data_IF_557147130740
#
_entry.id   IF_557147130740
#
_cell.length_a   1.000
_cell.length_b   1.000
_cell.length_c   1.000
_cell.angle_alpha   90.00
_cell.angle_beta   90.00
_cell.angle_gamma   90.00
#
_symmetry.space_group_name_H-M   'P 1'
#
loop_
_entity.id
_entity.type
_entity.pdbx_description
1 polymer ?
#
# COMPACT_ATOMS: atom_id res chain seq x y z
N UNK A 1 -22.70 8.45 -7.74
CA UNK A 1 -22.24 7.58 -7.01
C UNK A 1 -20.98 8.47 -6.93
N UNK A 2 -20.90 8.46 -5.42
CA UNK A 2 -19.87 8.78 -4.90
C UNK A 2 -18.39 8.18 -5.26
N UNK A 3 -17.45 8.83 -6.23
CA UNK A 3 -16.49 8.55 -5.82
C UNK A 3 -15.31 7.81 -4.84
N UNK A 4 -14.58 6.67 -5.10
CA UNK A 4 -13.52 6.66 -4.32
C UNK A 4 -12.39 6.75 -5.30
N UNK A 5 -11.59 8.73 -4.74
CA UNK A 5 -10.95 9.41 -5.40
C UNK A 5 -9.73 9.35 -4.61
N UNK A 6 -8.82 8.35 -4.70
CA UNK A 6 -7.33 8.12 -4.33
C UNK A 6 -6.48 7.74 -4.93
N UNK A 7 -5.21 8.06 -4.91
CA UNK A 7 -4.08 7.33 -5.16
C UNK A 7 -3.81 6.52 -4.33
N UNK A 8 -3.12 5.34 -5.21
CA UNK A 8 -2.33 4.01 -4.63
C UNK A 8 -0.91 4.60 -4.54
N UNK A 9 -0.45 4.36 -3.57
CA UNK A 9 1.22 4.16 -3.89
C UNK A 9 1.53 3.40 -2.85
N UNK A 10 3.13 2.08 -2.96
CA UNK A 10 2.97 1.21 -2.11
C UNK A 10 4.59 0.56 -2.46
N UNK A 11 5.01 -0.42 -1.92
CA UNK A 11 6.43 -1.32 -2.35
C UNK A 11 6.40 -2.83 -2.40
N UNK A 12 5.37 -3.41 -2.68
CA UNK A 12 4.44 -4.65 -3.12
C UNK A 12 5.18 -5.42 -1.57
N UNK A 13 4.65 -4.73 0.06
CA UNK A 13 4.98 -5.06 1.20
C UNK A 13 3.55 -4.79 1.64
N UNK A 14 3.30 -3.67 1.53
CA UNK A 14 2.52 -2.74 1.70
C UNK A 14 1.81 -1.70 0.80
N UNK A 15 0.58 -0.78 1.19
CA UNK A 15 0.12 0.29 0.34
C UNK A 15 -0.13 1.04 1.48
N UNK A 16 -0.33 2.52 0.98
CA UNK A 16 -1.57 3.49 1.31
C UNK A 16 -2.17 3.66 0.47
N UNK A 17 -3.37 4.42 0.68
CA UNK A 17 -4.55 5.66 -0.17
C UNK A 17 -4.50 6.91 0.17
N UNK A 18 -4.24 7.44 -0.90
CA UNK A 18 -3.63 9.05 -0.68
C UNK A 18 -5.10 9.83 -1.08
N UNK A 19 -6.14 10.22 -0.79
CA UNK A 19 -7.32 11.49 -1.08
C UNK A 19 -6.55 12.27 -2.30
N UNK A 20 -7.73 12.67 -2.99
CA UNK A 20 -7.37 13.84 -3.91
C UNK A 20 -7.40 14.92 -3.50
N UNK A 21 -7.05 14.86 -1.70
CA UNK A 21 -6.81 16.18 -1.40
C UNK A 21 -5.07 16.28 0.01
N UNK A 22 -4.56 14.87 -0.93
CA UNK A 22 -2.87 14.33 -0.51
C UNK A 22 -3.29 13.78 1.20
N UNK A 23 -4.27 13.82 1.65
CA UNK A 23 -4.57 13.27 3.10
C UNK A 23 -3.88 11.02 2.76
N UNK A 24 -3.26 10.83 3.53
CA UNK A 24 -3.27 9.25 3.90
C UNK A 24 -4.21 8.89 5.07
N UNK A 25 -5.89 8.59 4.05
CA UNK A 25 -6.37 7.94 4.78
C UNK A 25 -6.84 6.37 5.39
N UNK A 26 -5.53 5.62 4.65
CA UNK A 26 -5.50 4.15 4.97
C UNK A 26 -3.75 3.81 4.49
N UNK A 27 -3.72 3.32 5.85
CA UNK A 27 -2.26 2.60 5.97
C UNK A 27 -2.15 1.16 6.51
N UNK A 28 -1.71 0.03 6.20
CA UNK A 28 -0.75 -0.96 7.26
C UNK A 28 0.24 -0.59 7.26
N UNK A 29 1.01 -0.73 8.61
CA UNK A 29 2.24 -1.15 8.46
C UNK A 29 2.62 -2.30 9.69
N UNK A 30 3.36 -3.56 9.20
CA UNK A 30 4.28 -3.50 8.29
C UNK A 30 3.87 -4.30 7.05
N UNK A 31 2.79 -4.57 6.78
CA UNK A 31 2.49 -5.54 5.78
C UNK A 31 1.04 -4.81 5.17
N UNK A 32 0.51 -5.39 4.24
CA UNK A 32 -0.74 -5.20 4.13
C UNK A 32 -1.86 -5.47 4.98
N UNK A 33 -1.51 -6.97 5.39
CA UNK A 33 -2.71 -7.83 6.42
C UNK A 33 -2.42 -7.33 8.07
N UNK A 34 -1.31 -6.14 8.29
CA UNK A 34 -1.09 -5.63 9.58
C UNK A 34 -1.86 -4.72 10.07
N UNK A 35 -1.94 -4.42 11.46
CA UNK A 35 -3.16 -3.01 11.29
C UNK A 35 -3.24 -2.01 10.92
N UNK A 36 -4.19 -1.33 10.75
CA UNK A 36 -3.75 -0.45 10.71
C UNK A 36 -3.22 1.20 11.41
N UNK A 37 -2.56 2.09 10.83
CA UNK A 37 -2.01 3.09 11.03
C UNK A 37 -3.08 4.22 11.20
N UNK A 38 -3.47 4.53 9.58
CA UNK A 38 -4.65 5.39 9.69
C UNK A 38 -5.72 4.54 8.77
N UNK A 39 -6.70 4.77 9.20
CA UNK A 39 -8.01 4.41 8.58
C UNK A 39 -9.04 5.23 8.50
N UNK A 40 -9.06 6.16 8.88
CA UNK A 40 -10.06 7.43 8.25
C UNK A 40 -10.86 7.30 7.02
N UNK A 41 -10.66 6.25 6.39
CA UNK A 41 -11.34 5.27 5.10
C UNK A 41 -12.61 4.97 5.64
N UNK A 42 -12.02 4.41 6.56
CA UNK A 42 -13.80 3.61 7.32
C UNK A 42 -14.03 4.14 8.77
N UNK A 43 -13.57 5.19 9.31
CA UNK A 43 -14.08 5.97 10.35
C UNK A 43 -13.66 7.45 10.53
N UNK A 44 -14.11 8.59 9.96
CA UNK A 44 -13.28 9.55 9.68
C UNK A 44 -12.64 10.09 11.25
N UNK A 45 -13.45 9.63 12.13
CA UNK A 45 -13.43 10.61 13.65
C UNK A 45 -12.25 9.61 14.48
N UNK A 46 -12.40 8.59 13.84
CA UNK A 46 -11.63 7.52 15.10
C UNK A 46 -10.52 6.91 14.16
N UNK A 47 -10.51 6.51 13.05
CA UNK A 47 -9.59 5.98 12.01
C UNK A 47 -8.08 6.87 11.48
N UNK A 48 -7.87 8.16 11.98
CA UNK A 48 -6.66 8.67 11.59
C UNK A 48 -6.50 8.95 10.62
N UNK A 49 -5.58 9.91 10.51
CA UNK A 49 -5.12 10.57 8.57
C UNK A 49 -3.85 11.05 8.85
N UNK A 50 -3.41 11.03 7.88
CA UNK A 50 -2.16 12.19 7.85
C UNK A 50 -2.12 13.12 6.63
N UNK A 51 -2.23 14.33 6.50
CA UNK A 51 -2.94 15.28 5.59
C UNK A 51 -2.59 16.46 5.66
N UNK A 52 -2.69 17.19 4.46
CA UNK A 52 -2.41 18.92 4.40
C UNK A 52 -3.49 20.07 4.55
N UNK A 53 -4.06 20.50 5.41
CA UNK A 53 -4.64 21.82 5.24
C UNK A 53 -4.30 23.39 4.76
N UNK A 54 -5.10 23.12 3.58
CA UNK A 54 -4.66 24.49 3.03
C UNK A 54 -5.69 25.94 3.06
N UNK A 55 -5.60 26.55 2.53
CA UNK A 55 -6.52 27.80 2.29
C UNK A 55 -7.43 27.58 1.34
N UNK A 56 -8.31 27.54 1.32
CA UNK A 56 -9.58 27.24 0.18
C UNK A 56 -9.47 27.78 -1.37
N UNK A 57 -8.97 28.78 -1.31
CA UNK A 57 -8.02 29.46 -2.63
C UNK A 57 -7.27 28.40 -3.61
N UNK A 58 -6.63 27.53 -2.66
CA UNK A 58 -5.65 26.26 -3.69
C UNK A 58 -6.73 25.71 -4.41
N UNK A 59 -6.59 25.13 -5.31
CA UNK A 59 -6.60 24.40 -6.41
C UNK A 59 -5.92 23.11 -6.27
N UNK A 60 -6.57 21.73 -5.96
CA UNK A 60 -5.69 21.01 -5.83
C UNK A 60 -5.86 19.57 -7.00
N UNK A 61 -4.56 19.01 -7.05
CA UNK A 61 -4.99 18.16 -8.28
C UNK A 61 -3.83 17.45 -7.94
N UNK A 62 -3.69 15.93 -8.42
CA UNK A 62 -2.97 14.54 -8.68
C UNK A 62 -2.98 14.04 -9.44
N UNK A 63 -1.44 13.67 -9.32
CA UNK A 63 -1.40 13.04 -11.00
C UNK A 63 0.14 11.77 -10.42
N UNK A 64 0.04 11.05 -11.28
CA UNK A 64 1.56 9.97 -10.73
C UNK A 64 2.26 10.67 -12.12
N UNK A 65 3.59 10.23 -11.21
CA UNK A 65 4.66 10.77 -11.96
C UNK A 65 4.92 9.60 -13.52
N UNK A 66 5.17 9.74 -13.95
CA UNK A 66 5.00 8.60 -15.66
C UNK A 66 5.35 7.75 -15.20
N UNK A 67 4.74 6.25 -15.56
CA UNK A 67 5.42 4.95 -15.58
C UNK A 67 5.88 4.53 -14.18
N UNK A 68 5.16 5.26 -12.90
CA UNK A 68 5.47 5.16 -11.54
C UNK A 68 4.04 4.60 -10.62
N UNK A 69 4.22 4.02 -9.52
CA UNK A 69 3.18 4.55 -8.36
C UNK A 69 3.91 5.38 -7.41
N UNK A 70 4.38 6.41 -7.77
CA UNK A 70 5.15 7.81 -7.56
C UNK A 70 3.66 8.70 -7.49
N UNK A 71 3.20 9.24 -6.43
CA UNK A 71 1.91 9.89 -7.00
C UNK A 71 2.48 11.44 -6.12
N UNK A 72 2.10 12.64 -7.13
CA UNK A 72 2.38 13.69 -6.74
C UNK A 72 0.73 14.36 -7.07
N UNK A 73 0.51 15.08 -5.54
CA UNK A 73 -0.96 15.87 -5.48
C UNK A 73 -0.32 17.81 -5.50
N UNK A 74 -1.02 17.84 -6.15
CA UNK A 74 -0.15 19.43 -6.29
C UNK A 74 -1.46 20.36 -5.83
N UNK A 75 -0.62 21.96 -4.90
CA UNK A 75 -1.65 22.61 -4.15
C UNK A 75 -1.20 24.05 -5.35
N UNK A 76 -2.46 24.56 -6.28
CA UNK A 76 -1.90 25.48 -6.97
C UNK A 76 -2.80 26.90 -6.49
N UNK A 77 -2.45 28.06 -5.90
CA UNK A 77 -3.31 29.03 -5.38
C UNK A 77 -2.58 30.28 -6.97
N UNK A 78 -3.07 31.55 -6.56
CA UNK A 78 -2.91 32.70 -7.78
C UNK A 78 -1.36 33.26 -7.29
N UNK A 79 -0.79 33.15 -6.40
CA UNK A 79 0.58 33.27 -5.51
C UNK A 79 1.62 32.26 -5.36
N UNK A 80 0.48 31.33 -4.54
CA UNK A 80 1.60 30.08 -4.36
C UNK A 80 1.63 28.98 -4.69
N UNK A 81 2.26 28.21 -5.17
CA UNK A 81 2.43 26.49 -5.59
C UNK A 81 3.05 25.29 -4.95
N UNK A 82 2.88 24.58 -4.61
CA UNK A 82 3.53 23.41 -3.91
C UNK A 82 2.99 21.99 -4.46
N UNK A 83 3.66 21.17 -4.40
CA UNK A 83 3.53 19.45 -4.50
C UNK A 83 4.12 18.56 -3.31
N UNK A 84 3.53 17.79 -3.32
CA UNK A 84 3.82 16.87 -2.13
C UNK A 84 3.68 15.50 -2.94
N UNK A 85 5.40 14.90 -2.98
CA UNK A 85 5.73 13.76 -3.84
C UNK A 85 5.52 12.38 -2.82
N UNK A 86 4.54 11.59 -2.79
CA UNK A 86 4.45 10.46 -2.06
C UNK A 86 4.99 9.37 -2.43
N UNK A 87 5.60 8.52 -1.76
CA UNK A 87 6.28 7.29 -2.48
C UNK A 87 6.85 6.15 -1.07
N UNK A 88 6.83 5.10 -1.31
CA UNK A 88 7.29 4.51 -0.50
C UNK A 88 8.76 3.60 -1.17
N UNK A 89 9.43 3.11 -0.68
CA UNK A 89 11.43 2.85 -1.34
C UNK A 89 10.82 1.58 -1.77
N UNK A 90 11.49 1.43 -2.76
CA UNK A 90 10.92 0.15 -3.72
C UNK A 90 12.52 0.02 -4.71
N UNK A 91 13.15 -0.53 -4.37
CA UNK A 91 14.67 -1.36 -5.25
C UNK A 91 15.18 -1.96 -4.77
N UNK A 92 16.08 -3.14 -6.01
CA UNK A 92 16.93 -3.85 -5.83
C UNK A 92 18.00 -3.41 -5.47
N UNK A 93 18.91 -4.27 -3.94
CA UNK A 93 20.18 -4.15 -3.66
C UNK A 93 21.06 -4.41 -4.64
N UNK A 94 22.78 -4.16 -4.90
CA UNK A 94 23.50 -4.70 -5.40
C UNK A 94 23.60 -6.60 -5.80
N UNK A 95 22.83 -7.26 -4.89
CA UNK A 95 22.10 -8.28 -5.29
C UNK A 95 20.69 -8.49 -5.58
N UNK A 96 20.61 -8.58 -7.46
CA UNK A 96 19.55 -8.87 -7.84
C UNK A 96 18.61 -9.72 -7.15
N UNK A 97 18.50 -10.18 -6.52
CA UNK A 97 17.86 -11.22 -5.89
C UNK A 97 16.84 -10.42 -4.61
N UNK A 98 17.77 -9.41 -3.95
CA UNK A 98 17.65 -8.32 -3.03
C UNK A 98 16.85 -7.12 -3.08
N UNK A 99 15.78 -7.06 -2.65
CA UNK A 99 14.84 -5.58 -3.09
C UNK A 99 14.88 -5.28 -1.78
N UNK A 100 14.99 -4.17 -1.37
CA UNK A 100 14.83 -2.49 -0.29
C UNK A 100 13.39 -2.98 -0.56
N UNK A 101 12.91 -2.56 0.71
CA UNK A 101 10.84 -2.70 0.77
C UNK A 101 10.59 -2.31 2.06
N UNK A 102 11.11 -1.31 2.97
CA UNK A 102 11.15 -0.76 4.50
C UNK A 102 9.67 -0.81 4.48
N UNK A 103 9.56 -0.41 5.55
CA UNK A 103 7.70 0.10 6.11
C UNK A 103 7.98 1.54 6.60
N UNK A 104 8.40 2.24 5.44
CA UNK A 104 8.50 4.06 5.11
C UNK A 104 7.94 4.19 4.04
N UNK A 105 7.18 5.29 4.66
CA UNK A 105 6.69 6.43 3.78
C UNK A 105 7.43 7.79 3.70
N UNK A 106 7.85 8.18 2.45
CA UNK A 106 8.28 9.28 2.24
C UNK A 106 7.03 10.38 1.55
N UNK A 107 7.00 11.64 2.16
CA UNK A 107 6.28 12.72 1.59
C UNK A 107 7.25 13.98 1.65
N UNK A 108 7.54 13.97 0.36
CA UNK A 108 8.89 15.21 -0.63
C UNK A 108 7.99 16.51 -0.98
N UNK A 109 8.05 17.52 0.27
CA UNK A 109 7.32 18.91 0.16
C UNK A 109 8.12 19.70 -1.02
N UNK A 110 7.68 19.92 -2.23
CA UNK A 110 8.36 20.70 -3.15
C UNK A 110 7.68 21.58 -3.42
N UNK A 111 8.80 23.16 -2.49
CA UNK A 111 8.61 24.59 -3.22
C UNK A 111 8.67 24.84 -4.48
N UNK A 112 7.61 25.28 -5.64
CA UNK A 112 7.26 25.68 -6.54
C UNK A 112 7.29 26.78 -6.96
N UNK A 113 6.66 27.97 -6.25
CA UNK A 113 6.01 29.07 -6.51
C UNK A 113 5.66 29.82 -5.22
N UNK A 114 6.17 31.23 -4.97
CA UNK A 114 6.01 31.94 -4.11
C UNK A 114 6.24 31.05 -2.52
N UNK A 115 5.62 31.57 -1.18
CA UNK A 115 5.48 31.40 -0.06
C UNK A 115 4.79 30.75 0.44
N UNK A 116 3.96 29.34 -0.01
CA UNK A 116 3.37 28.61 0.55
C UNK A 116 2.95 27.98 1.90
N UNK A 117 1.85 28.19 2.29
CA UNK A 117 1.31 28.17 4.01
C UNK A 117 0.02 26.72 4.03
N UNK A 118 0.80 26.02 5.13
CA UNK A 118 -0.27 25.12 5.07
C UNK A 118 -0.11 24.63 6.59
N UNK A 119 -1.08 23.82 6.87
CA UNK A 119 -0.36 23.00 8.55
C UNK A 119 -0.88 21.36 7.59
N UNK A 120 -0.56 20.42 8.54
CA UNK A 120 -0.14 19.44 9.00
C UNK A 120 -1.18 18.55 9.87
N UNK A 121 -1.57 18.18 9.37
CA UNK A 121 -2.72 17.08 10.35
C UNK A 121 -1.93 15.64 10.46
N UNK A 122 -1.78 15.33 12.06
CA UNK A 122 -0.58 14.08 12.14
C UNK A 122 -1.63 13.08 13.12
N UNK A 123 -2.48 12.88 12.52
CA UNK A 123 -3.32 12.03 13.85
C UNK A 123 -3.75 10.62 13.76
N UNK A 124 -2.36 9.86 13.88
CA UNK A 124 -2.26 8.27 13.53
C UNK A 124 -3.40 7.82 14.77
N UNK A 125 -4.02 6.48 14.53
CA UNK A 125 -4.82 5.35 15.14
C UNK A 125 -4.16 4.21 15.05
N UNK A 126 -2.85 4.00 15.67
CA UNK A 126 -2.73 2.53 15.28
C UNK A 126 -3.54 1.34 16.11
N UNK A 127 -3.28 0.27 15.39
CA UNK A 127 -3.82 -0.76 16.12
C UNK A 127 -5.66 -0.86 15.78
N UNK A 128 -5.57 -0.26 14.64
CA UNK A 128 -7.25 -0.02 14.26
C UNK A 128 -8.22 1.03 15.26
N UNK A 129 -7.33 1.82 15.73
CA UNK A 129 -7.61 2.63 16.99
C UNK A 129 -8.35 1.87 17.59
N UNK A 130 -7.85 1.06 18.19
CA UNK A 130 -8.37 -0.15 19.30
C UNK A 130 -7.81 0.45 20.62
N UNK A 131 -7.11 1.83 20.62
CA UNK A 131 -6.57 1.91 22.15
C UNK A 131 -6.01 3.51 21.85
N UNK A 132 -5.70 4.08 22.71
CA UNK A 132 -5.43 5.69 22.96
C UNK A 132 -3.65 5.76 22.28
N UNK A 133 -3.89 6.61 21.55
CA UNK A 133 -2.12 7.08 20.67
C UNK A 133 -1.63 7.77 21.74
N UNK A 134 -0.45 7.19 21.77
CA UNK A 134 0.88 8.04 22.51
C UNK A 134 1.60 8.24 21.47
N UNK A 135 2.02 9.78 22.24
CA UNK A 135 3.01 10.84 21.55
C UNK A 135 4.14 10.81 22.17
N UNK A 136 5.43 10.58 22.05
CA UNK A 136 6.51 10.50 22.47
C UNK A 136 7.44 11.68 21.94
N UNK A 137 7.88 13.31 21.91
CA UNK A 137 8.69 13.74 21.23
C UNK A 137 9.80 14.16 21.48
N UNK A 138 10.77 13.82 20.85
CA UNK A 138 12.58 14.38 20.78
C UNK A 138 12.74 15.29 19.56
N UNK A 139 14.17 15.95 19.77
CA UNK A 139 14.69 16.53 18.84
C UNK A 139 14.46 16.09 17.48
N UNK A 140 14.56 15.14 17.09
CA UNK A 140 14.37 14.50 15.70
C UNK A 140 13.55 13.77 15.00
N UNK A 141 12.11 13.25 16.07
CA UNK A 141 11.42 12.73 15.48
C UNK A 141 10.63 12.49 16.43
N UNK A 142 8.49 11.92 15.73
CA UNK A 142 7.75 12.03 16.89
C UNK A 142 7.60 10.26 16.91
N UNK A 143 7.56 9.97 18.07
CA UNK A 143 7.39 8.40 18.22
C UNK A 143 5.87 8.41 18.26
N UNK A 144 5.01 7.23 17.80
CA UNK A 144 3.73 7.33 18.13
C UNK A 144 3.42 5.68 18.45
N UNK A 145 2.96 5.28 19.19
CA UNK A 145 2.23 3.74 19.64
C UNK A 145 0.77 3.87 20.10
N UNK A 146 -0.08 2.45 20.00
CA UNK A 146 -1.40 2.44 20.76
C UNK A 146 -1.09 1.83 22.03
N UNK A 147 -1.71 2.60 22.91
CA UNK A 147 -1.63 1.80 24.20
C UNK A 147 -2.58 0.06 24.21
N UNK A 148 -3.40 -0.25 23.31
CA UNK A 148 -3.68 -1.68 23.24
C UNK A 148 -2.40 -2.15 22.34
N UNK A 149 -1.33 -1.73 21.96
CA UNK A 149 -0.22 -2.52 21.34
C UNK A 149 0.91 -1.50 21.39
N UNK A 150 1.49 -1.60 22.27
CA UNK A 150 2.83 -0.79 22.74
C UNK A 150 4.11 -1.02 21.97
N UNK A 151 4.21 -2.56 21.02
CA UNK A 151 5.35 -2.91 20.39
C UNK A 151 5.57 -2.41 19.46
N UNK A 152 4.15 -1.60 18.17
CA UNK A 152 4.26 -1.31 16.99
C UNK A 152 4.50 0.14 17.06
N UNK A 153 5.48 0.60 16.56
CA UNK A 153 5.95 1.99 17.09
C UNK A 153 6.25 2.47 15.66
N UNK A 154 5.82 3.86 15.62
CA UNK A 154 5.97 4.42 14.35
C UNK A 154 6.42 5.88 14.93
N UNK A 155 7.40 6.20 13.59
CA UNK A 155 8.52 7.09 14.12
C UNK A 155 8.61 8.51 13.04
N UNK A 156 8.14 9.72 12.94
CA UNK A 156 7.78 10.92 12.41
C UNK A 156 8.84 11.46 12.12
N UNK A 157 9.86 11.39 10.93
CA UNK A 157 10.35 12.43 11.32
C UNK A 157 10.38 13.23 10.24
N UNK A 158 11.07 15.05 10.44
CA UNK A 158 10.62 15.49 9.77
C UNK A 158 11.72 17.19 9.53
N UNK A 159 11.97 17.70 8.29
CA UNK A 159 12.82 18.92 8.32
C UNK A 159 12.30 20.16 8.49
N UNK A 160 11.14 20.08 8.72
CA UNK A 160 9.82 20.98 9.29
C UNK A 160 9.74 21.09 11.11
N UNK A 161 10.14 21.95 11.59
CA UNK A 161 9.00 21.73 13.49
C UNK A 161 8.55 21.24 13.47
N UNK A 162 9.13 19.45 14.38
CA UNK A 162 8.14 18.93 14.85
C UNK A 162 6.84 19.36 16.29
N UNK A 163 7.34 20.74 16.23
CA UNK A 163 5.85 20.98 17.72
C UNK A 163 5.13 21.97 16.44
N UNK A 164 5.24 22.32 15.56
CA UNK A 164 4.26 22.92 14.43
C UNK A 164 3.94 22.07 13.96
N UNK A 165 4.24 20.31 13.92
CA UNK A 165 2.99 19.64 13.14
C UNK A 165 2.59 18.82 14.51
N UNK A 166 2.69 18.91 15.95
CA UNK A 166 2.14 18.51 16.83
C UNK A 166 1.07 19.63 17.26
N UNK A 167 1.14 20.70 17.17
CA UNK A 167 0.44 21.45 17.55
C UNK A 167 -0.55 22.32 16.44
N UNK A 168 -0.47 21.69 15.15
CA UNK A 168 -1.08 21.51 13.79
C UNK A 168 -1.04 23.40 13.82
N UNK A 169 0.30 23.79 14.05
CA UNK A 169 0.36 25.21 13.38
C UNK A 169 0.65 25.86 12.28
N UNK A 170 0.55 26.96 11.58
CA UNK A 170 0.85 26.83 10.43
C UNK A 170 2.33 27.33 10.16
N UNK A 171 2.68 25.97 8.68
CA UNK A 171 4.09 25.90 8.27
C UNK A 171 3.91 27.46 7.22
N UNK A 172 5.08 27.58 6.78
CA UNK A 172 5.65 28.71 5.79
C UNK A 172 6.43 27.74 4.84
N UNK A 173 6.20 27.86 3.69
CA UNK A 173 7.44 26.55 2.88
C UNK A 173 8.28 27.64 2.48
N UNK A 174 9.62 27.40 2.73
CA UNK A 174 10.37 28.75 2.14
C UNK A 174 11.48 27.71 1.08
N UNK A 175 11.31 26.35 1.17
CA UNK A 175 12.36 25.47 0.75
C UNK A 175 11.77 23.98 0.37
N UNK A 176 12.17 23.29 -0.17
CA UNK A 176 12.01 21.98 -0.17
C UNK A 176 12.10 21.58 1.32
N UNK A 177 10.77 20.94 1.61
CA UNK A 177 10.95 20.15 3.15
C UNK A 177 10.48 18.25 2.47
N UNK A 178 10.71 17.99 3.59
CA UNK A 178 10.23 16.51 3.79
C UNK A 178 9.50 15.52 5.04
N UNK A 179 8.63 14.71 5.11
CA UNK A 179 8.61 14.14 6.15
C UNK A 179 8.58 12.36 6.04
N UNK A 180 8.79 11.95 6.90
CA UNK A 180 8.99 10.81 6.93
C UNK A 180 8.66 9.82 7.99
N UNK A 181 7.62 8.95 7.34
CA UNK A 181 7.16 7.94 8.35
C UNK A 181 7.87 6.78 8.28
N UNK A 182 8.37 5.81 9.41
CA UNK A 182 8.29 4.58 9.19
C UNK A 182 7.97 3.64 10.58
N UNK A 183 8.72 2.46 10.32
CA UNK A 183 7.96 1.84 11.72
C UNK A 183 8.62 0.86 12.21
N UNK A 184 8.72 0.79 13.53
CA UNK A 184 9.65 0.13 14.48
C UNK A 184 11.10 -0.43 14.28
N UNK A 185 11.84 0.32 13.34
CA UNK A 185 12.96 1.09 12.55
C UNK A 185 13.36 2.34 12.66
N UNK A 186 14.42 2.82 13.78
CA UNK A 186 14.79 4.56 13.80
C UNK A 186 15.69 4.63 12.56
N UNK A 187 15.66 5.25 11.98
CA UNK A 187 16.46 5.80 10.39
C UNK A 187 17.11 6.84 10.80
N UNK A 188 18.31 6.60 10.58
CA UNK A 188 20.23 7.52 10.40
C UNK A 188 20.14 7.30 9.71
N UNK A 189 20.84 8.35 8.57
CA UNK A 189 20.80 9.86 8.75
C UNK A 189 19.39 10.50 8.42
N UNK A 190 18.90 11.04 8.39
CA UNK A 190 17.06 11.48 8.02
C UNK A 190 17.60 12.88 7.79
N UNK A 191 17.80 13.26 6.63
CA UNK A 191 18.05 14.12 5.71
C UNK A 191 17.03 14.48 4.16
N UNK A 192 17.14 15.96 3.65
CA UNK A 192 16.73 16.09 2.37
C UNK A 192 17.60 14.76 1.08
N UNK A 193 19.00 14.61 1.39
CA UNK A 193 20.00 13.85 0.51
C UNK A 193 19.14 12.57 0.60
N UNK A 194 19.10 11.99 2.14
CA UNK A 194 18.67 10.74 1.76
C UNK A 194 17.16 10.54 0.51
N UNK A 195 15.97 11.55 1.30
CA UNK A 195 15.26 11.40 0.25
C UNK A 195 14.87 11.26 -1.02
N UNK A 196 15.80 12.23 -1.43
CA UNK A 196 16.24 12.51 -3.12
C UNK A 196 16.47 11.20 -3.30
N UNK A 197 17.52 10.71 -2.49
CA UNK A 197 18.48 9.64 -2.71
C UNK A 197 17.23 8.30 -3.06
N UNK A 198 16.66 8.03 -2.45
CA UNK A 198 15.13 6.83 -1.87
C UNK A 198 14.08 7.32 -3.31
N UNK A 199 14.13 8.50 -3.46
CA UNK A 199 12.76 8.73 -4.55
C UNK A 199 13.84 7.93 -6.05
N UNK A 200 15.07 8.48 -6.15
CA UNK A 200 15.50 8.53 -7.30
C UNK A 200 15.75 6.71 -7.35
N UNK A 201 16.09 6.33 -6.53
CA UNK A 201 16.36 4.64 -6.70
C UNK A 201 14.58 4.08 -6.85
N UNK A 202 14.18 4.42 -5.85
CA UNK A 202 12.23 3.66 -6.18
C UNK A 202 11.81 3.94 -7.69
N UNK A 203 12.56 5.74 -8.25
CA UNK A 203 11.73 5.91 -9.16
C UNK A 203 12.38 5.10 -10.58
N UNK A 204 13.92 4.68 -10.64
CA UNK A 204 14.36 3.98 -11.56
C UNK A 204 13.79 2.04 -11.76
N UNK A 205 13.54 1.98 -10.14
CA UNK A 205 13.02 0.30 -9.94
C UNK A 205 11.48 0.16 -10.92
N UNK A 206 10.56 1.50 -10.81
CA UNK A 206 9.09 1.44 -11.64
C UNK A 206 9.51 1.83 -12.85
N UNK A 207 10.49 2.61 -13.57
CA UNK A 207 10.70 2.87 -14.49
C UNK A 207 11.23 1.51 -15.35
N UNK A 208 12.03 0.68 -14.89
CA UNK A 208 12.95 -0.32 -15.24
C UNK A 208 12.01 -1.47 -14.80
N UNK A 209 10.62 -1.75 -14.13
CA UNK A 209 9.61 -2.62 -14.36
C UNK A 209 8.94 -2.19 -15.37
N UNK A 210 8.34 -1.39 -15.91
CA UNK A 210 7.28 -0.69 -16.86
C UNK A 210 8.00 -0.99 -18.06
N UNK A 211 9.36 -0.83 -17.89
CA UNK A 211 9.79 -0.79 -19.49
C UNK A 211 9.81 -2.54 -19.96
N UNK A 212 9.83 -3.27 -19.21
CA UNK A 212 9.58 -5.02 -19.76
C UNK A 212 8.11 -4.66 -20.26
N UNK A 213 7.14 -4.38 -19.97
CA UNK A 213 5.78 -4.49 -20.03
C UNK A 213 5.81 -4.44 -22.00
N UNK A 214 5.14 -5.21 -22.21
CA UNK A 214 4.53 -4.92 -23.65
C UNK A 214 4.08 -4.27 -23.87
N UNK A 215 4.08 -3.24 -25.03
CA UNK A 215 3.45 -2.04 -25.92
C UNK A 215 2.50 -2.10 -26.21
N UNK A 216 1.05 -1.82 -26.20
CA UNK A 216 -0.21 -2.00 -27.16
C UNK A 216 -0.14 -0.85 -28.05
N UNK A 217 -0.70 -1.01 -28.98
CA UNK A 217 -1.40 0.26 -29.91
C UNK A 217 -2.31 1.29 -29.65
N UNK A 218 -3.23 0.74 -28.53
CA UNK A 218 -4.12 1.66 -28.27
C UNK A 218 -4.24 1.55 -26.53
N UNK A 219 -4.46 2.53 -25.58
CA UNK A 219 -4.55 2.37 -24.50
C UNK A 219 -3.69 2.28 -23.36
N UNK A 220 -2.59 2.53 -23.82
CA UNK A 220 -1.17 1.70 -23.13
C UNK A 220 -1.32 2.46 -21.59
N UNK A 221 -1.44 3.87 -21.49
CA UNK A 221 -1.61 4.52 -20.23
C UNK A 221 -2.33 3.93 -19.32
N UNK A 222 -3.43 3.39 -19.70
CA UNK A 222 -4.97 2.84 -18.78
C UNK A 222 -4.49 1.05 -18.40
N UNK A 223 -3.40 0.42 -19.46
CA UNK A 223 -3.07 -0.48 -19.36
C UNK A 223 -2.21 -1.01 -18.82
N UNK A 224 -0.78 0.20 -18.42
CA UNK A 224 0.60 0.41 -17.57
C UNK A 224 -0.35 1.11 -16.30
N UNK A 225 -1.47 1.46 -16.03
CA UNK A 225 -1.34 2.31 -14.88
C UNK A 225 -2.08 0.74 -14.33
N UNK A 226 -2.76 0.05 -14.63
CA UNK A 226 -3.61 -1.01 -13.91
C UNK A 226 -2.44 -2.32 -13.94
N UNK A 227 -1.72 -2.53 -14.85
CA UNK A 227 -0.75 -3.26 -14.15
C UNK A 227 0.35 -2.75 -13.11
N UNK A 228 0.66 -1.82 -13.25
CA UNK A 228 1.16 -1.05 -12.05
C UNK A 228 0.85 -1.47 -10.60
N UNK A 229 -0.81 -1.36 -10.47
CA UNK A 229 -1.82 -1.41 -9.42
C UNK A 229 -1.75 -2.73 -9.18
N UNK A 230 -1.75 -3.86 -9.94
CA UNK A 230 -1.67 -5.65 -10.21
C UNK A 230 -0.04 -5.37 -9.51
N UNK A 231 0.54 -5.10 -9.88
CA UNK A 231 2.29 -5.22 -9.19
C UNK A 231 2.39 -4.80 -7.87
N UNK A 232 1.72 -4.08 -7.49
CA UNK A 232 1.89 -3.64 -6.01
C UNK A 232 1.24 -4.23 -5.29
N UNK A 233 -0.04 -4.76 -6.12
CA UNK A 233 -0.73 -5.86 -4.75
C UNK A 233 -0.18 -7.04 -4.89
N UNK A 234 0.94 -7.33 -5.77
CA UNK A 234 1.57 -8.59 -5.44
C UNK A 234 2.76 -8.56 -4.37
N UNK A 235 2.43 -9.21 -3.83
CA UNK A 235 3.43 -9.26 -2.29
C UNK A 235 4.87 -9.86 -2.64
N UNK A 236 5.53 -9.87 -1.94
CA UNK A 236 7.20 -10.55 -2.55
C UNK A 236 7.51 -11.64 -2.77
N UNK A 237 6.85 -12.17 -2.01
CA UNK A 237 7.00 -14.18 -2.19
C UNK A 237 6.11 -14.60 -3.43
N UNK A 238 5.34 -13.99 -3.70
CA UNK A 238 4.50 -14.34 -5.04
C UNK A 238 2.76 -14.38 -4.82
N UNK A 239 2.44 -14.08 -3.46
CA UNK A 239 0.81 -13.76 -3.08
C UNK A 239 0.51 -12.90 -3.31
N UNK A 240 -0.86 -12.80 -4.20
CA UNK A 240 -1.17 -11.60 -4.61
C UNK A 240 -2.77 -11.36 -3.65
N UNK A 241 -2.78 -10.24 -3.38
CA UNK A 241 -4.11 -10.14 -2.92
C UNK A 241 -5.38 -9.20 -3.86
N UNK A 242 -6.38 -9.78 -3.42
CA UNK A 242 -7.62 -9.40 -4.10
C UNK A 242 -7.91 -7.93 -3.66
N UNK A 243 -7.55 -7.17 -2.85
CA UNK A 243 -7.92 -6.00 -2.14
C UNK A 243 -6.40 -5.36 -1.03
N UNK A 244 -6.26 -4.18 -0.95
CA UNK A 244 -5.29 -3.98 0.08
C UNK A 244 -5.99 -2.98 0.78
N UNK A 245 -7.45 -3.18 0.69
CA UNK A 245 -8.38 -2.79 1.91
C UNK A 245 -8.99 -3.69 2.80
N UNK A 246 -9.57 -3.45 4.01
CA UNK A 246 -10.81 -4.25 4.21
C UNK A 246 -12.50 -3.45 4.72
N UNK A 247 -13.13 -4.21 4.47
CA UNK A 247 -14.74 -3.87 4.91
C UNK A 247 -15.24 -2.15 4.08
N UNK A 248 -14.72 -2.40 2.64
CA UNK A 248 -15.32 -1.40 1.87
C UNK A 248 -16.28 -2.20 1.40
N UNK A 249 -18.12 -1.33 1.55
CA UNK A 249 -18.87 -2.21 1.46
C UNK A 249 -19.22 -2.57 -0.31
N UNK A 250 -19.57 -3.71 -0.57
CA UNK A 250 -20.11 -3.66 -1.61
C UNK A 250 -21.82 -3.30 -2.17
N UNK A 251 -22.16 -2.12 -0.54
CA UNK A 251 -23.34 -1.41 -1.33
C UNK A 251 -23.30 -0.88 -0.09
N UNK A 252 -23.09 0.91 -0.11
CA UNK A 252 -23.07 1.69 1.01
C UNK A 252 -24.45 1.72 2.16
N UNK A 253 -24.16 1.54 3.11
CA UNK A 253 -25.25 0.85 4.04
C UNK A 253 -25.38 -0.29 4.36
N UNK A 254 -25.07 -1.09 3.78
CA UNK A 254 -25.37 -2.59 3.67
C UNK A 254 -24.34 -3.34 4.95
N UNK A 255 -24.63 -4.84 4.87
CA UNK A 255 -23.61 -5.87 5.82
C UNK A 255 -22.59 -6.25 5.24
N UNK A 256 -22.46 -6.18 3.73
CA UNK A 256 -21.32 -7.03 2.92
C UNK A 256 -20.11 -6.34 2.95
N UNK A 257 -19.16 -6.24 4.09
CA UNK A 257 -18.17 -5.08 3.83
C UNK A 257 -17.10 -6.77 4.70
N UNK A 258 -16.26 -7.09 3.67
CA UNK A 258 -15.18 -8.02 4.17
C UNK A 258 -13.98 -7.47 3.86
N UNK A 259 -13.00 -8.52 4.72
CA UNK A 259 -11.57 -8.25 4.68
C UNK A 259 -11.04 -9.08 3.00
N UNK A 260 -10.79 -8.20 2.39
CA UNK A 260 -10.37 -8.60 1.07
C UNK A 260 -8.82 -8.69 1.11
N UNK A 261 -7.75 -8.58 1.91
CA UNK A 261 -6.38 -8.25 2.15
C UNK A 261 -5.91 -9.68 2.09
N UNK A 262 -5.88 -10.66 1.35
CA UNK A 262 -5.66 -12.16 1.14
C UNK A 262 -5.61 -12.68 -0.19
N UNK A 263 -5.28 -13.54 -0.31
CA UNK A 263 -4.63 -14.01 -1.46
C UNK A 263 -5.70 -15.01 -2.08
N UNK A 264 -6.61 -14.84 -3.01
CA UNK A 264 -8.16 -16.10 -3.39
C UNK A 264 -6.98 -16.38 -4.33
N UNK A 265 -7.04 -17.60 -4.35
CA UNK A 265 -6.27 -19.00 -5.47
C UNK A 265 -6.87 -18.27 -7.05
N UNK A 266 -8.41 -18.00 -7.27
CA UNK A 266 -8.77 -17.24 -8.66
C UNK A 266 -8.41 -15.80 -9.34
N UNK A 267 -9.04 -15.28 -8.37
CA UNK A 267 -8.01 -13.75 -7.80
C UNK A 267 -6.53 -13.24 -8.30
N UNK A 268 -5.56 -14.29 -7.69
CA UNK A 268 -4.39 -14.13 -7.57
C UNK A 268 -4.10 -14.97 -9.34
N UNK A 269 -4.49 -16.19 -9.42
CA UNK A 269 -4.20 -16.60 -10.77
C UNK A 269 -4.98 -15.95 -11.99
N UNK A 270 -6.03 -15.25 -12.21
CA UNK A 270 -6.11 -14.09 -13.12
C UNK A 270 -5.06 -12.83 -13.62
N UNK A 271 -4.86 -12.48 -11.94
CA UNK A 271 -3.83 -11.58 -12.26
C UNK A 271 -2.57 -11.79 -12.70
N UNK A 272 -1.93 -12.77 -12.14
CA UNK A 272 -0.73 -13.47 -12.61
C UNK A 272 -0.69 -14.13 -14.33
N UNK A 273 -1.70 -14.57 -14.89
CA UNK A 273 -1.91 -14.91 -15.93
C UNK A 273 -1.85 -13.30 -16.46
N UNK A 274 -2.52 -12.57 -16.77
CA UNK A 274 -2.35 -11.16 -17.61
C UNK A 274 -0.59 -10.73 -16.91
N UNK A 275 -0.04 -10.69 -16.53
CA UNK A 275 0.96 -10.11 -15.82
C UNK A 275 2.20 -10.94 -16.70
N UNK A 276 1.57 -12.34 -16.78
CA UNK A 276 2.78 -13.26 -17.63
C UNK A 276 2.29 -13.26 -19.36
N UNK A 277 1.58 -12.72 -19.49
CA UNK A 277 0.89 -12.84 -20.91
C UNK A 277 2.17 -11.33 -21.68
N UNK A 278 1.86 -10.33 -20.63
CA UNK A 278 2.25 -9.13 -21.46
C UNK A 278 4.13 -9.18 -20.48
N UNK A 279 4.02 -10.16 -20.25
CA UNK A 279 6.42 -10.32 -20.08
C UNK A 279 6.59 -10.33 -18.85
N UNK A 280 5.96 -10.20 -17.97
CA UNK A 280 6.73 -10.25 -16.41
C UNK A 280 6.35 -11.63 -16.22
N UNK A 281 7.36 -12.73 -16.46
CA UNK A 281 7.52 -13.84 -16.10
C UNK A 281 8.00 -14.59 -14.56
N UNK A 282 8.40 -13.61 -13.78
CA UNK A 282 9.62 -13.41 -13.15
C UNK A 282 8.04 -13.49 -12.02
N UNK A 283 6.49 -12.85 -12.03
CA UNK A 283 5.78 -12.59 -11.03
C UNK A 283 5.00 -14.00 -11.54
N UNK A 284 4.64 -15.13 -12.49
CA UNK A 284 4.29 -16.42 -12.83
C UNK A 284 5.57 -17.11 -11.83
N UNK A 285 6.67 -16.97 -12.18
CA UNK A 285 7.05 -18.05 -11.24
C UNK A 285 7.16 -18.09 -9.33
N UNK A 286 7.66 -16.66 -8.94
CA UNK A 286 7.36 -16.28 -7.56
C UNK A 286 5.45 -17.32 -7.12
N UNK A 287 4.85 -16.52 -7.98
CA UNK A 287 3.73 -17.25 -7.71
C UNK A 287 3.37 -18.90 -7.33
N UNK A 288 4.03 -19.28 -8.62
CA UNK A 288 3.87 -20.77 -8.35
C UNK A 288 4.75 -21.30 -7.43
N UNK A 289 6.23 -20.53 -6.80
CA UNK A 289 6.94 -20.98 -5.85
C UNK A 289 5.67 -20.91 -4.33
N UNK A 290 5.05 -20.01 -4.46
CA UNK A 290 4.29 -19.51 -3.11
C UNK A 290 3.37 -20.26 -3.08
N UNK A 291 2.44 -20.76 -4.48
CA UNK A 291 1.48 -21.86 -4.32
C UNK A 291 2.44 -22.88 -4.00
N UNK A 292 3.14 -23.45 -4.29
CA UNK A 292 3.99 -25.02 -4.32
C UNK A 292 4.58 -25.56 -2.84
N UNK A 293 4.97 -23.84 -1.93
CA UNK A 293 5.27 -23.93 -0.52
C UNK A 293 4.03 -24.16 0.36
N UNK A 294 3.02 -23.30 -0.09
CA UNK A 294 1.93 -23.54 0.56
C UNK A 294 0.59 -24.70 0.46
N UNK A 295 1.35 -25.53 -0.30
CA UNK A 295 0.82 -27.18 -1.20
C UNK A 295 1.62 -28.04 -0.07
N UNK A 296 2.48 -28.38 -0.82
CA UNK A 296 3.69 -28.99 -0.61
C UNK A 296 3.48 -28.82 1.58
N UNK A 297 3.92 -27.95 2.50
CA UNK A 297 3.45 -28.42 3.82
C UNK A 297 2.48 -28.98 4.23
N UNK A 298 1.58 -29.18 3.50
CA UNK A 298 0.02 -29.63 4.23
C UNK A 298 -0.48 -30.43 3.23
N UNK A 299 -0.47 -31.84 4.10
CA UNK A 299 -1.45 -32.81 3.34
C UNK A 299 -2.69 -33.03 3.15
N UNK A 300 -3.33 -31.90 3.44
CA UNK A 300 -4.93 -31.71 3.97
C UNK A 300 -5.45 -31.04 2.60
N UNK A 301 -6.42 -30.55 2.60
CA UNK A 301 -7.77 -29.96 1.87
C UNK A 301 -7.30 -28.80 1.16
N UNK A 302 -7.31 -28.38 0.40
CA UNK A 302 -6.79 -26.84 -0.56
C UNK A 302 -8.02 -26.13 -0.33
N UNK A 303 -7.52 -25.11 -0.04
CA UNK A 303 -8.41 -23.55 0.61
C UNK A 303 -8.34 -23.20 -0.98
N UNK A 304 -9.53 -22.08 -0.54
CA UNK A 304 -9.86 -21.38 -2.00
C UNK A 304 -9.18 -20.16 -1.64
N UNK A 305 -8.56 -19.57 -0.29
CA UNK A 305 -7.80 -18.51 -0.26
C UNK A 305 -6.90 -18.51 1.29
N UNK A 306 -5.47 -17.98 1.06
CA UNK A 306 -4.58 -18.32 2.24
C UNK A 306 -4.40 -16.08 2.29
N UNK A 307 -3.73 -16.56 3.88
CA UNK A 307 -2.78 -15.16 4.06
C UNK A 307 -1.43 -15.38 3.32
N UNK A 308 -1.00 -14.05 3.58
CA UNK A 308 -0.08 -13.39 2.53
C UNK A 308 0.99 -14.09 2.42
N UNK A 309 1.21 -14.87 3.73
CA UNK A 309 2.54 -15.81 3.86
C UNK A 309 2.16 -17.19 4.02
N UNK A 310 0.92 -17.30 3.34
CA UNK A 310 0.41 -19.07 3.05
C UNK A 310 -0.41 -19.14 4.47
N UNK A 311 -0.83 -18.17 5.50
CA UNK A 311 -1.34 -18.46 6.36
C UNK A 311 -3.22 -19.52 5.90
N UNK A 312 -3.48 -19.85 6.66
CA UNK A 312 -4.79 -20.79 6.48
C UNK A 312 -5.85 -20.27 7.81
N UNK A 313 -5.24 -20.22 8.32
CA UNK A 313 -6.76 -19.86 9.49
C UNK A 313 -6.89 -18.10 9.20
N UNK A 314 -7.71 -17.59 8.83
CA UNK A 314 -8.18 -16.08 8.42
C UNK A 314 -9.28 -16.10 9.16
N UNK A 315 -9.12 -15.96 10.98
CA UNK A 315 -10.51 -15.71 11.46
C UNK A 315 -10.78 -14.55 11.51
N UNK A 316 -12.28 -14.42 11.22
CA UNK A 316 -13.31 -13.05 11.18
C UNK A 316 -13.30 -12.44 12.15
N UNK A 317 -12.81 -11.46 12.83
CA UNK A 317 -13.06 -10.43 13.71
C UNK A 317 -13.70 -8.80 13.56
N UNK A 318 -15.00 -8.87 14.27
CA UNK A 318 -15.74 -7.33 14.38
C UNK A 318 -14.79 -6.42 15.38
N UNK A 319 -14.55 -5.09 14.44
CA UNK A 319 -14.18 -4.01 15.05
C UNK A 319 -15.53 -3.02 15.33
N UNK A 320 -16.46 -3.55 16.15
CA UNK A 320 -17.44 -2.67 16.69
C UNK A 320 -17.80 -0.88 16.92
N UNK A 321 -16.27 -0.99 17.20
CA UNK A 321 -15.94 0.18 17.59
C UNK A 321 -15.73 1.18 16.31
N UNK A 322 -15.51 0.81 15.30
CA UNK A 322 -15.47 1.52 14.07
C UNK A 322 -16.94 2.45 13.03
N UNK A 323 -16.81 2.83 12.70
CA UNK A 323 -18.41 3.32 11.87
C UNK A 323 -18.50 2.44 10.72
N UNK A 324 -16.90 2.15 10.05
CA UNK A 324 -17.36 1.62 9.05
C UNK A 324 -17.66 2.30 7.72
N UNK A 325 -17.02 2.82 6.28
CA UNK A 325 -17.01 3.69 5.19
C UNK A 325 -18.48 3.73 5.00
N UNK A 326 -18.88 5.18 4.78
CA UNK A 326 -20.23 5.90 5.57
C UNK A 326 -21.29 4.98 6.02
N UNK A 327 -20.82 5.07 7.27
CA UNK A 327 -21.43 4.16 8.36
C UNK A 327 -21.82 2.41 7.90
N UNK A 328 -21.36 1.86 6.86
CA UNK A 328 -21.25 0.73 6.64
C UNK A 328 -20.74 -0.29 7.55
N UNK A 329 -21.56 -0.71 8.54
CA UNK A 329 -20.95 -1.78 9.57
C UNK A 329 -21.22 -3.08 8.91
N UNK A 330 -20.89 -4.05 9.67
CA UNK A 330 -19.79 -4.10 10.29
C UNK A 330 -18.77 -3.90 9.45
N UNK A 331 -17.53 -3.25 10.52
CA UNK A 331 -15.96 -3.67 9.82
C UNK A 331 -15.69 -4.90 10.40
N UNK A 332 -14.73 -5.29 9.68
CA UNK A 332 -13.95 -6.95 9.93
C UNK A 332 -12.29 -6.73 9.63
N UNK A 333 -12.20 -7.73 10.09
CA UNK A 333 -10.51 -8.14 9.99
C UNK A 333 -10.47 -9.63 9.76
N UNK A 334 -9.56 -10.22 8.95
CA UNK A 334 -10.23 -11.60 8.90
C UNK A 334 -11.12 -11.90 7.92
N UNK A 335 -11.48 -12.92 7.60
CA UNK A 335 -12.21 -13.30 6.43
C UNK A 335 -12.64 -14.80 6.71
N UNK A 336 -13.68 -15.38 7.26
CA UNK A 336 -14.29 -16.82 6.86
C UNK A 336 -14.67 -17.89 5.97
N UNK A 337 -14.56 -16.79 5.09
CA UNK A 337 -14.58 -17.74 3.67
C UNK A 337 -13.11 -18.93 3.33
N UNK A 338 -12.59 -18.68 4.07
CA UNK A 338 -11.65 -19.79 4.25
C UNK A 338 -12.15 -21.16 4.29
N UNK A 339 -13.05 -21.23 5.15
CA UNK A 339 -13.85 -22.62 5.03
C UNK A 339 -14.84 -22.28 3.58
N UNK A 340 -14.75 -22.04 3.13
CA UNK A 340 -15.64 -22.32 2.15
C UNK A 340 -15.54 -22.62 0.57
N UNK A 341 -16.18 -23.76 0.29
CA UNK A 341 -15.89 -24.56 -1.24
C UNK A 341 -16.14 -23.55 -2.21
N UNK A 342 -14.75 -23.55 -3.40
CA UNK A 342 -15.32 -22.12 -4.54
C UNK A 342 -14.66 -23.34 -5.74
N UNK A 343 -15.75 -23.83 -6.65
CA UNK A 343 -14.63 -24.87 -7.42
C UNK A 343 -14.12 -24.21 -8.70
N UNK A 344 -14.85 -22.80 -8.40
CA UNK A 344 -13.94 -22.24 -9.93
C UNK A 344 -12.62 -21.91 -9.99
N UNK A 345 -12.56 -21.84 -7.97
CA UNK A 345 -11.07 -21.26 -7.74
C UNK A 345 -9.72 -22.31 -8.32
N UNK A 346 -10.33 -23.72 -8.38
CA UNK A 346 -9.09 -24.30 -8.80
C UNK A 346 -9.21 -24.84 -10.26
N UNK A 347 -9.71 -24.67 -11.10
CA UNK A 347 -10.16 -24.37 -12.62
C UNK A 347 -9.36 -23.26 -13.18
N UNK A 348 -9.19 -21.71 -12.46
CA UNK A 348 -8.20 -20.69 -12.88
C UNK A 348 -6.53 -21.38 -12.61
N UNK A 349 -6.87 -21.75 -11.10
CA UNK A 349 -5.36 -22.24 -10.68
C UNK A 349 -4.36 -23.16 -12.28
N UNK A 350 -5.32 -24.26 -12.26
CA UNK A 350 -4.82 -25.63 -13.43
C UNK A 350 -4.58 -24.80 -14.86
N UNK A 351 -5.35 -23.85 -15.38
CA UNK A 351 -5.43 -22.88 -16.12
C UNK A 351 -4.00 -22.24 -16.10
N UNK A 352 -3.62 -21.58 -15.18
CA UNK A 352 -2.25 -20.91 -14.97
C UNK A 352 -0.95 -21.96 -14.58
N UNK A 353 -1.05 -22.92 -14.27
CA UNK A 353 0.01 -24.10 -14.13
C UNK A 353 0.14 -24.46 -15.80
N UNK A 354 -0.90 -25.05 -16.09
CA UNK A 354 -1.21 -24.75 -17.69
C UNK A 354 -0.12 -24.69 -18.48
N UNK A 355 -0.40 -23.26 -18.49
CA UNK A 355 -0.06 -22.23 -19.19
C UNK A 355 1.69 -21.73 -18.68
N UNK A 356 1.82 -22.04 -17.84
CA UNK A 356 3.25 -21.74 -17.47
C UNK A 356 4.23 -22.63 -17.66
N UNK A 357 3.42 -23.97 -17.45
CA UNK A 357 4.79 -24.97 -17.95
C UNK A 357 4.50 -25.11 -19.59
N UNK A 358 3.42 -24.89 -20.22
CA UNK A 358 3.37 -24.81 -21.68
C UNK A 358 4.42 -23.90 -22.21
N UNK A 359 5.07 -22.94 -21.57
CA UNK A 359 5.91 -21.86 -22.34
C UNK A 359 6.94 -21.85 -21.48
N UNK A 360 7.28 -22.25 -20.77
CA UNK A 360 8.49 -22.52 -20.02
C UNK A 360 8.88 -24.06 -19.72
N UNK A 361 8.79 -24.71 -20.46
CA UNK A 361 9.20 -26.36 -20.63
C UNK A 361 10.11 -26.58 -19.21
N UNK A 362 11.51 -25.64 -19.29
CA UNK A 362 12.26 -26.02 -18.56
C UNK A 362 12.07 -26.31 -16.95
N UNK A 363 10.97 -25.75 -17.09
CA UNK A 363 10.75 -25.60 -15.51
C UNK A 363 9.84 -27.12 -14.66
N UNK A 364 10.00 -27.70 -15.73
CA UNK A 364 9.34 -29.45 -14.91
C UNK A 364 9.71 -30.26 -14.20
N UNK A 365 11.41 -30.09 -14.20
CA UNK A 365 12.14 -30.51 -13.21
C UNK A 365 12.36 -30.48 -11.73
N UNK A 366 11.62 -29.20 -11.49
CA UNK A 366 11.67 -28.65 -10.19
C UNK A 366 10.05 -29.27 -9.24
N UNK A 367 9.13 -29.94 -10.50
CA UNK A 367 7.81 -30.52 -10.05
C UNK A 367 8.12 -31.63 -9.92
N UNK A 368 8.92 -32.62 -10.55
CA UNK A 368 8.86 -34.33 -10.37
C UNK A 368 9.39 -34.42 -9.03
N UNK A 369 10.44 -33.50 -8.26
CA UNK A 369 10.59 -33.60 -6.59
C UNK A 369 9.36 -33.37 -5.54
N UNK A 370 8.03 -32.82 -5.92
CA UNK A 370 7.31 -32.94 -5.26
C UNK A 370 6.42 -33.85 -5.01
#
# INVERSE_FOLDING_TARGET
MDKLNYGVIGNCCTAALISDKGSIDWLCFPNFDSPSIFASLLDREKGGYFGFEVSPDYQISQSYVPHTNILSTNFVSEENEFAVVDFMPCYHLSDASNCYRPAEIYRYIRRIKGTPRFKINYEPAPDYARGKTIFNTTSEYIETYSTSNSKDRQYLYSSLPLHNILEQKEIVLAKDEFLLLSYNEKVIPVNIEREKLEYCRTLVYWLNWTDRTKKFTVYNDVIERSLLVLKLMSFYNGAVLAAITTSLPETIGEVRNWDYRFCWLRDASMSIETLFQIGHVEAARRFMRFVQSTFVSQHDTYQIMYGIRGERKLTEVILGHLSGYKNSRPVRIGNDAYHQLQNDSFGYLMDLIYQYYRLMPGTLDEVEDM
#
